data_IF_505228444317
#
_entry.id   IF_505228444317
#
_cell.length_a   1.000
_cell.length_b   1.000
_cell.length_c   1.000
_cell.angle_alpha   90.00
_cell.angle_beta   90.00
_cell.angle_gamma   90.00
#
_symmetry.space_group_name_H-M   'P 1'
#
loop_
_entity.id
_entity.type
_entity.pdbx_description
1 polymer ?
#
# COMPACT_ATOMS: atom_id res chain seq x y z
N UNK A 1 46.55 -28.72 -33.69
CA UNK A 1 45.85 -29.42 -33.09
C UNK A 1 44.49 -28.67 -32.34
N UNK A 2 43.34 -28.01 -32.84
CA UNK A 2 42.71 -27.50 -32.26
C UNK A 2 41.67 -28.74 -30.76
N UNK A 3 41.75 -27.99 -29.65
CA UNK A 3 41.42 -28.50 -28.93
C UNK A 3 39.51 -28.67 -29.38
N UNK A 4 38.92 -29.15 -29.60
CA UNK A 4 37.33 -29.28 -29.73
C UNK A 4 36.86 -28.57 -27.98
N UNK A 5 36.39 -27.72 -27.97
CA UNK A 5 35.68 -27.52 -26.45
C UNK A 5 34.27 -28.54 -26.56
N UNK A 6 34.75 -29.14 -24.94
CA UNK A 6 33.90 -30.35 -24.77
C UNK A 6 32.22 -29.36 -24.83
N UNK A 7 31.73 -30.26 -25.06
CA UNK A 7 29.64 -30.37 -25.25
C UNK A 7 29.46 -30.15 -23.60
N UNK A 8 28.74 -29.09 -23.64
CA UNK A 8 27.88 -28.64 -22.06
C UNK A 8 26.79 -30.10 -22.27
N UNK A 9 26.60 -30.41 -20.72
CA UNK A 9 25.77 -31.47 -21.06
C UNK A 9 24.63 -30.94 -20.58
N UNK A 10 23.37 -31.03 -20.80
CA UNK A 10 21.97 -31.23 -20.99
C UNK A 10 21.92 -30.22 -19.79
N UNK A 11 22.27 -30.56 -18.71
CA UNK A 11 22.02 -29.65 -17.10
C UNK A 11 22.37 -27.83 -17.52
N UNK A 12 23.14 -27.71 -18.01
CA UNK A 12 24.01 -26.60 -17.77
C UNK A 12 23.26 -25.59 -18.26
N UNK A 13 22.00 -26.19 -19.56
CA UNK A 13 21.19 -25.36 -20.34
C UNK A 13 20.34 -24.76 -19.99
N UNK A 14 19.84 -25.54 -18.86
CA UNK A 14 18.31 -25.35 -18.00
C UNK A 14 18.58 -24.72 -16.81
N UNK A 15 20.13 -24.49 -16.49
CA UNK A 15 20.23 -23.51 -15.39
C UNK A 15 20.29 -21.93 -16.22
N UNK A 16 20.82 -22.17 -17.29
CA UNK A 16 21.12 -20.87 -17.87
C UNK A 16 19.63 -19.92 -18.09
N UNK A 17 18.24 -20.72 -18.17
CA UNK A 17 16.64 -20.04 -17.85
C UNK A 17 16.56 -20.11 -16.83
N UNK A 18 16.90 -20.65 -15.73
CA UNK A 18 16.85 -19.95 -14.44
C UNK A 18 17.38 -18.74 -14.32
N UNK A 19 18.23 -18.77 -14.52
CA UNK A 19 19.30 -17.45 -14.14
C UNK A 19 18.58 -16.31 -14.81
N UNK A 20 18.15 -16.42 -16.10
CA UNK A 20 17.06 -15.28 -16.88
C UNK A 20 16.06 -15.29 -16.54
N UNK A 21 15.39 -15.95 -15.36
CA UNK A 21 13.58 -15.88 -14.69
C UNK A 21 14.37 -15.05 -13.18
N UNK A 22 15.48 -15.35 -12.29
CA UNK A 22 16.17 -14.47 -11.68
C UNK A 22 16.35 -13.06 -11.74
N UNK A 23 16.75 -13.07 -13.08
CA UNK A 23 17.40 -11.42 -13.31
C UNK A 23 16.66 -10.61 -14.31
N UNK A 24 15.07 -11.23 -14.22
CA UNK A 24 14.10 -10.84 -14.69
C UNK A 24 14.32 -10.31 -16.46
N UNK A 25 15.01 -11.30 -17.00
CA UNK A 25 15.47 -10.57 -18.18
C UNK A 25 14.15 -10.78 -19.15
N UNK A 26 14.42 -10.10 -19.96
CA UNK A 26 13.32 -10.00 -21.63
C UNK A 26 13.29 -10.95 -22.04
N UNK A 27 11.91 -11.41 -22.43
CA UNK A 27 11.31 -12.54 -23.28
C UNK A 27 12.78 -12.70 -24.52
N UNK A 28 13.08 -12.09 -25.27
CA UNK A 28 13.60 -12.45 -26.32
C UNK A 28 15.22 -13.02 -26.12
N UNK A 29 15.68 -12.70 -25.20
CA UNK A 29 16.49 -13.06 -24.33
C UNK A 29 16.54 -14.68 -24.15
N UNK A 30 15.75 -15.05 -23.83
CA UNK A 30 15.55 -16.96 -23.51
C UNK A 30 15.42 -17.25 -24.85
N UNK A 31 15.47 -16.63 -25.88
CA UNK A 31 16.06 -17.35 -27.15
C UNK A 31 17.35 -17.45 -27.53
N UNK A 32 18.17 -17.13 -26.36
CA UNK A 32 20.40 -17.20 -26.92
C UNK A 32 20.33 -18.67 -26.34
N UNK A 33 19.70 -19.04 -25.26
CA UNK A 33 20.48 -20.64 -24.90
C UNK A 33 20.12 -21.53 -25.87
N UNK A 34 18.91 -21.42 -26.79
CA UNK A 34 19.03 -22.35 -27.66
C UNK A 34 19.34 -22.15 -29.16
N UNK A 35 19.86 -21.05 -29.38
CA UNK A 35 20.62 -20.35 -30.24
C UNK A 35 22.51 -21.05 -30.47
N UNK A 36 22.78 -20.51 -29.30
CA UNK A 36 24.09 -21.36 -28.46
C UNK A 36 23.87 -22.90 -28.50
N UNK A 37 22.89 -23.51 -28.02
CA UNK A 37 23.11 -24.69 -28.09
C UNK A 37 23.21 -25.26 -29.76
N UNK A 38 22.53 -25.23 -30.53
CA UNK A 38 22.12 -25.47 -32.07
C UNK A 38 23.95 -24.93 -32.56
N UNK A 39 24.57 -23.53 -31.98
CA UNK A 39 25.95 -23.04 -32.63
C UNK A 39 27.08 -24.34 -31.83
N UNK A 40 26.65 -25.10 -31.24
CA UNK A 40 27.89 -25.85 -30.45
C UNK A 40 27.35 -27.69 -30.80
N UNK A 41 26.28 -27.49 -31.43
CA UNK A 41 26.26 -29.17 -32.67
C UNK A 41 25.34 -29.44 -31.47
N UNK A 42 24.20 -29.29 -30.85
CA UNK A 42 23.13 -29.86 -29.77
C UNK A 42 22.70 -30.57 -31.06
N UNK A 43 22.23 -32.30 -30.89
CA UNK A 43 21.04 -32.80 -31.66
C UNK A 43 19.81 -32.55 -31.28
N UNK A 44 18.91 -32.91 -32.38
CA UNK A 44 17.75 -32.68 -32.83
C UNK A 44 16.56 -32.67 -31.26
N UNK A 45 16.77 -34.41 -30.41
CA UNK A 45 16.46 -34.53 -29.38
C UNK A 45 16.91 -33.45 -27.82
N UNK A 46 18.35 -33.47 -28.16
CA UNK A 46 18.45 -31.65 -27.11
C UNK A 46 17.89 -30.41 -26.92
N UNK A 47 17.50 -30.35 -28.64
CA UNK A 47 17.14 -28.86 -28.96
C UNK A 47 15.85 -29.03 -28.87
N UNK A 48 15.07 -30.30 -28.94
CA UNK A 48 13.32 -29.93 -28.67
C UNK A 48 13.49 -30.30 -26.88
N UNK A 49 13.94 -30.58 -26.36
CA UNK A 49 14.04 -30.47 -24.79
C UNK A 49 14.57 -29.06 -24.41
N UNK A 50 15.19 -28.31 -24.80
CA UNK A 50 15.40 -26.93 -24.47
C UNK A 50 14.61 -25.81 -25.38
N UNK A 51 13.59 -25.96 -26.22
CA UNK A 51 12.72 -25.21 -26.53
C UNK A 51 11.61 -25.93 -25.56
N UNK A 52 11.28 -26.88 -25.18
CA UNK A 52 10.31 -27.24 -24.00
C UNK A 52 10.80 -26.50 -23.02
N UNK A 53 11.41 -26.31 -22.52
CA UNK A 53 12.13 -25.83 -21.08
C UNK A 53 12.09 -24.29 -21.37
N UNK A 54 12.37 -23.39 -22.67
CA UNK A 54 12.20 -22.03 -22.95
C UNK A 54 10.94 -21.82 -22.42
N UNK A 55 9.64 -22.41 -23.41
CA UNK A 55 8.24 -22.70 -23.70
C UNK A 55 8.06 -22.54 -21.88
N UNK A 56 8.32 -23.19 -20.65
CA UNK A 56 7.82 -22.90 -19.92
C UNK A 56 8.48 -22.16 -18.83
N UNK A 57 9.76 -21.58 -19.20
CA UNK A 57 10.24 -20.90 -18.31
C UNK A 57 9.62 -19.24 -18.50
N UNK A 58 9.25 -19.08 -20.13
CA UNK A 58 8.41 -17.88 -20.21
C UNK A 58 6.98 -17.60 -19.76
N UNK A 59 6.30 -19.02 -19.88
CA UNK A 59 5.03 -18.99 -18.94
C UNK A 59 5.26 -18.57 -17.18
N UNK A 60 6.34 -19.17 -16.72
CA UNK A 60 6.67 -18.81 -15.00
C UNK A 60 6.87 -17.06 -15.62
N UNK A 61 7.35 -16.95 -16.08
CA UNK A 61 8.05 -15.45 -16.00
C UNK A 61 6.49 -14.33 -16.06
N UNK A 62 5.64 -14.84 -17.25
CA UNK A 62 4.60 -14.07 -17.31
C UNK A 62 3.14 -14.23 -16.00
N UNK A 63 3.39 -15.28 -15.34
CA UNK A 63 3.00 -15.08 -14.28
C UNK A 63 3.47 -14.41 -12.91
N UNK A 64 4.42 -14.45 -13.08
CA UNK A 64 4.97 -13.59 -11.82
C UNK A 64 4.82 -12.04 -12.43
N UNK A 65 4.80 -11.81 -13.47
CA UNK A 65 4.64 -9.95 -14.18
C UNK A 65 3.20 -10.13 -13.65
N UNK A 66 2.42 -11.10 -13.82
CA UNK A 66 0.99 -10.79 -13.80
C UNK A 66 0.90 -10.13 -12.26
N UNK A 67 1.18 -11.22 -11.29
CA UNK A 67 1.02 -11.10 -9.75
C UNK A 67 1.62 -9.93 -9.29
N UNK A 68 2.87 -9.14 -9.93
CA UNK A 68 3.38 -8.64 -8.96
C UNK A 68 2.45 -7.10 -9.78
N UNK A 69 1.88 -6.97 -11.39
CA UNK A 69 1.27 -6.02 -11.18
C UNK A 69 0.15 -6.12 -10.82
N UNK A 70 -0.85 -7.46 -10.20
CA UNK A 70 -1.81 -7.11 -9.36
C UNK A 70 -1.61 -6.28 -7.94
N UNK A 71 -0.30 -7.32 -7.49
CA UNK A 71 0.27 -6.74 -6.22
C UNK A 71 0.19 -4.96 -6.18
N UNK A 72 0.89 -4.29 -7.19
CA UNK A 72 1.01 -3.24 -7.12
C UNK A 72 -0.17 -2.36 -6.92
N UNK A 73 -1.08 -2.66 -7.89
CA UNK A 73 -2.52 -2.22 -8.36
C UNK A 73 -3.21 -2.14 -6.76
N UNK A 74 -3.22 -3.57 -6.36
CA UNK A 74 -4.05 -3.54 -4.91
C UNK A 74 -3.31 -2.56 -4.07
N UNK A 75 -2.07 -2.67 -3.59
CA UNK A 75 -1.31 -1.79 -2.38
C UNK A 75 -1.73 -0.36 -2.98
N UNK A 76 -1.97 0.22 -4.10
CA UNK A 76 -2.04 1.59 -4.69
C UNK A 76 -3.73 2.13 -4.11
N UNK A 77 -4.99 0.99 -3.98
CA UNK A 77 -6.25 1.23 -3.97
C UNK A 77 -6.33 0.93 -2.70
N UNK A 78 -5.71 0.47 -1.72
CA UNK A 78 -5.66 0.59 -0.34
C UNK A 78 -5.15 1.80 0.28
N UNK A 79 -3.84 2.34 0.01
CA UNK A 79 -3.34 3.39 0.22
C UNK A 79 -4.31 4.52 0.26
N UNK A 80 -5.02 4.79 -1.36
CA UNK A 80 -5.53 5.81 -1.32
C UNK A 80 -7.22 5.71 -0.68
N UNK A 81 -7.42 4.94 -0.76
CA UNK A 81 -8.96 4.40 0.45
C UNK A 81 -8.57 4.79 1.39
N UNK A 82 -7.78 4.61 2.21
CA UNK A 82 -7.32 4.92 3.59
C UNK A 82 -7.29 6.32 3.89
N UNK A 83 -6.74 6.65 2.80
CA UNK A 83 -6.14 8.29 2.89
C UNK A 83 -7.46 9.61 3.18
N UNK A 84 -8.52 8.83 1.89
CA UNK A 84 -9.40 9.52 1.66
C UNK A 84 -10.54 9.08 2.76
N UNK A 85 -10.94 8.21 3.44
CA UNK A 85 -11.42 7.94 4.67
C UNK A 85 -11.10 8.60 5.83
N UNK A 86 -9.56 8.88 5.84
CA UNK A 86 -9.37 9.46 7.10
C UNK A 86 -9.25 10.90 7.36
N UNK A 87 -9.31 11.61 5.83
CA UNK A 87 -9.25 12.91 5.87
C UNK A 87 -10.34 13.46 5.51
N UNK A 88 -11.56 13.05 5.48
CA UNK A 88 -12.88 13.90 5.36
C UNK A 88 -14.39 13.74 5.71
N UNK A 89 -13.97 12.70 6.31
CA UNK A 89 -15.87 12.19 7.33
C UNK A 89 -15.90 12.71 8.29
N UNK A 90 -14.90 12.96 9.44
CA UNK A 90 -15.52 13.11 10.97
C UNK A 90 -15.65 14.86 10.72
N UNK A 91 -14.38 15.41 11.13
CA UNK A 91 -13.89 16.76 11.52
C UNK A 91 -14.74 17.56 10.29
N UNK A 92 -14.99 17.46 9.30
CA UNK A 92 -16.19 18.18 8.34
C UNK A 92 -17.14 18.07 8.83
N UNK A 93 -17.78 17.00 9.36
CA UNK A 93 -19.31 16.59 9.56
C UNK A 93 -19.24 17.62 11.10
N UNK A 94 -18.32 17.31 11.87
CA UNK A 94 -18.36 18.36 13.40
C UNK A 94 -18.28 19.74 12.74
N UNK A 95 -17.67 20.06 12.24
CA UNK A 95 -17.09 21.75 11.99
C UNK A 95 -18.25 22.09 11.20
N UNK A 96 -19.18 21.32 10.92
CA UNK A 96 -20.43 21.85 10.38
C UNK A 96 -21.56 21.98 10.85
N UNK A 97 -21.65 21.12 12.04
CA UNK A 97 -22.09 21.13 13.04
C UNK A 97 -22.27 22.07 14.39
N UNK A 98 -20.83 22.26 14.57
CA UNK A 98 -20.59 23.29 15.44
C UNK A 98 -21.30 24.99 15.18
N UNK A 99 -20.54 24.87 13.47
CA UNK A 99 -20.43 26.43 13.04
C UNK A 99 -22.21 26.20 12.76
N UNK A 100 -23.22 25.53 12.33
CA UNK A 100 -24.51 25.66 12.40
C UNK A 100 -24.95 25.87 13.71
N UNK A 101 -24.67 25.18 14.79
CA UNK A 101 -25.57 25.75 15.88
C UNK A 101 -24.91 26.88 16.69
N UNK A 102 -23.81 27.83 16.22
CA UNK A 102 -22.94 29.13 16.56
C UNK A 102 -24.37 30.13 15.82
N UNK A 103 -24.62 29.56 14.91
CA UNK A 103 -25.34 30.27 13.67
C UNK A 103 -26.77 30.48 13.95
N UNK A 104 -27.83 29.45 14.68
CA UNK A 104 -28.87 28.94 14.79
C UNK A 104 -29.36 29.75 16.41
N UNK A 105 -27.84 29.56 17.02
CA UNK A 105 -28.24 30.04 18.51
C UNK A 105 -27.95 31.48 18.74
N UNK A 106 -27.37 32.05 17.87
CA UNK A 106 -26.54 33.26 17.45
C UNK A 106 -25.37 33.59 18.90
N UNK A 107 -24.52 33.13 18.71
CA UNK A 107 -23.87 32.85 20.09
C UNK A 107 -22.38 33.50 19.70
N UNK A 108 -21.54 34.24 20.28
CA UNK A 108 -20.48 34.23 19.68
C UNK A 108 -19.44 33.57 19.69
N UNK A 109 -19.59 31.90 19.98
CA UNK A 109 -18.62 30.70 20.13
C UNK A 109 -19.46 29.64 20.46
N UNK A 110 -18.82 28.81 19.45
CA UNK A 110 -19.55 27.34 19.77
C UNK A 110 -18.42 26.40 19.81
N UNK A 111 -18.45 25.30 20.24
CA UNK A 111 -17.47 24.27 20.41
C UNK A 111 -18.18 22.81 20.88
N UNK A 112 -17.31 21.50 20.14
CA UNK A 112 -17.57 20.14 20.51
C UNK A 112 -16.36 19.99 20.80
N UNK A 113 -16.58 18.88 22.33
CA UNK A 113 -15.50 18.40 23.09
C UNK A 113 -15.79 16.76 22.64
N UNK A 114 -14.93 16.42 23.04
CA UNK A 114 -14.82 15.02 22.79
C UNK A 114 -14.27 14.44 24.14
N UNK A 115 -14.46 12.90 24.51
CA UNK A 115 -14.09 12.29 25.68
C UNK A 115 -12.74 11.64 25.62
N UNK A 116 -11.58 11.79 26.12
CA UNK A 116 -10.66 10.90 25.88
C UNK A 116 -10.68 9.61 26.88
N UNK A 117 -10.68 8.50 26.51
CA UNK A 117 -10.65 7.49 28.26
C UNK A 117 -9.73 7.02 28.37
N UNK A 118 -8.72 7.26 28.18
CA UNK A 118 -7.22 6.62 28.42
C UNK A 118 -6.95 8.03 29.35
N UNK A 119 -7.25 9.30 28.88
CA UNK A 119 -6.68 10.46 29.79
C UNK A 119 -8.33 10.77 30.88
N UNK A 120 -9.12 9.82 31.04
CA UNK A 120 -10.25 10.35 31.64
C UNK A 120 -10.33 12.09 31.57
N UNK A 121 -10.51 12.55 30.86
CA UNK A 121 -10.72 13.85 30.69
C UNK A 121 -11.63 14.11 29.06
N UNK A 122 -11.80 15.58 28.99
CA UNK A 122 -12.71 15.92 28.01
C UNK A 122 -11.87 16.92 27.44
N UNK A 123 -11.86 17.43 25.88
CA UNK A 123 -10.88 17.81 24.96
C UNK A 123 -11.84 18.66 23.95
N UNK A 124 -11.33 19.84 23.52
CA UNK A 124 -12.32 20.46 22.29
C UNK A 124 -11.31 20.09 20.87
N UNK A 125 -12.31 19.02 20.47
CA UNK A 125 -12.06 18.32 18.87
C UNK A 125 -13.02 19.46 17.80
N UNK A 126 -13.38 20.59 17.48
CA UNK A 126 -13.79 21.46 17.21
C UNK A 126 -14.53 22.63 17.83
N UNK A 127 -13.79 24.19 17.79
CA UNK A 127 -14.31 25.23 18.09
C UNK A 127 -14.66 26.41 16.56
N UNK A 128 -15.67 26.67 17.04
CA UNK A 128 -16.19 27.86 15.72
C UNK A 128 -16.41 28.92 16.71
N UNK A 129 -15.76 30.00 16.22
CA UNK A 129 -16.09 32.12 16.74
C UNK A 129 -14.77 32.04 17.76
N UNK A 130 -14.33 31.53 18.18
CA UNK A 130 -13.03 31.78 19.10
C UNK A 130 -12.04 32.09 18.51
N UNK A 131 -11.13 33.22 18.69
CA UNK A 131 -9.92 33.57 18.36
C UNK A 131 -8.74 32.80 19.10
N UNK A 132 -9.21 32.39 20.33
CA UNK A 132 -8.27 31.85 21.05
C UNK A 132 -7.42 30.84 21.39
N UNK A 133 -6.05 30.46 20.62
CA UNK A 133 -5.61 29.27 20.78
C UNK A 133 -5.71 28.38 21.81
N UNK A 134 -5.14 28.98 23.18
CA UNK A 134 -5.50 28.41 24.32
C UNK A 134 -6.86 27.69 24.60
N UNK A 135 -7.98 28.60 24.22
CA UNK A 135 -9.26 27.96 24.92
C UNK A 135 -9.15 26.61 23.62
N UNK A 136 -9.14 26.92 21.92
CA UNK A 136 -9.59 25.71 21.25
C UNK A 136 -8.09 24.34 21.48
N UNK A 137 -7.45 24.87 22.56
CA UNK A 137 -6.49 23.29 22.99
C UNK A 137 -6.43 22.93 24.11
N UNK A 138 -7.76 23.45 24.89
CA UNK A 138 -8.40 23.22 26.36
C UNK A 138 -8.73 21.88 26.47
N UNK A 139 -8.14 21.14 27.72
CA UNK A 139 -8.57 20.01 28.43
C UNK A 139 -8.82 20.13 29.61
N UNK A 140 -10.03 19.76 29.84
CA UNK A 140 -11.07 19.71 31.46
C UNK A 140 -11.27 18.30 31.98
N UNK A 141 -10.52 17.79 33.32
CA UNK A 141 -10.87 16.55 33.56
C UNK A 141 -12.12 16.46 34.06
N UNK A 142 -12.61 15.01 34.01
CA UNK A 142 -14.02 14.91 34.35
C UNK A 142 -14.67 15.27 35.73
N UNK A 143 -15.63 16.19 35.58
CA UNK A 143 -16.72 16.93 36.69
C UNK A 143 -15.59 18.61 37.00
N UNK A 144 -14.51 18.92 36.23
CA UNK A 144 -14.18 19.85 36.38
C UNK A 144 -14.58 21.14 35.09
N UNK A 145 -15.42 22.07 35.70
CA UNK A 145 -15.96 23.09 34.92
C UNK A 145 -17.14 23.15 34.43
N UNK A 146 -18.11 23.67 33.65
CA UNK A 146 -19.34 22.95 33.48
C UNK A 146 -19.03 21.89 31.79
N UNK A 147 -18.27 21.48 31.19
CA UNK A 147 -17.70 20.91 30.50
C UNK A 147 -17.38 19.88 30.91
N UNK A 148 -16.92 19.53 31.79
CA UNK A 148 -16.69 18.48 32.46
C UNK A 148 -17.53 17.87 33.42
N UNK A 149 -18.47 18.80 34.27
CA UNK A 149 -19.33 18.03 34.73
C UNK A 149 -20.31 17.12 33.79
N UNK A 150 -20.63 17.90 32.55
CA UNK A 150 -21.68 16.96 31.37
C UNK A 150 -21.13 16.14 31.20
N UNK A 151 -19.88 15.84 30.83
CA UNK A 151 -18.70 14.74 30.16
C UNK A 151 -18.78 13.71 31.18
N UNK A 152 -18.55 14.04 32.69
CA UNK A 152 -19.00 13.16 34.04
C UNK A 152 -20.64 12.55 33.66
N UNK A 153 -21.47 13.53 33.77
CA UNK A 153 -22.50 12.98 34.62
C UNK A 153 -23.43 12.34 33.13
N UNK A 154 -23.37 12.67 31.93
CA UNK A 154 -24.07 12.46 30.87
C UNK A 154 -25.19 13.35 30.75
N UNK A 155 -25.68 14.26 31.42
CA UNK A 155 -27.00 15.05 31.50
C UNK A 155 -26.33 16.51 31.68
N UNK A 156 -26.90 17.34 30.77
CA UNK A 156 -27.11 19.28 30.54
C UNK A 156 -27.31 19.69 31.94
#
# INVERSE_FOLDING_TARGET
MRKDPARPAAGAWAGAFLELLLDDAAAIEYERPLVRARAAGADGDELAELERVKLLALEVREAFAARRRRESELSALFDTASDLAALRGVDSVLTAIVRRARQLLGTDVSYLTLNDPTRRDTYMRVTDGSVSARFQALRLPMGAGLGGLVAQRAAP
#
